data_IF_192533929468
#
_entry.id   IF_192533929468
#
_cell.length_a   1.000
_cell.length_b   1.000
_cell.length_c   1.000
_cell.angle_alpha   90.00
_cell.angle_beta   90.00
_cell.angle_gamma   90.00
#
_symmetry.space_group_name_H-M   'P 1'
#
loop_
_entity.id
_entity.type
_entity.pdbx_description
1 polymer ?
#
# COMPACT_ATOMS: atom_id res chain seq x y z
N UNK A 1 -5.08 18.79 -27.76
CA UNK A 1 -5.82 17.62 -27.26
C UNK A 1 -6.47 18.15 -25.90
N UNK A 2 -7.55 17.86 -26.29
CA UNK A 2 -8.43 18.30 -24.86
C UNK A 2 -8.78 17.52 -24.06
N UNK A 3 -8.10 17.14 -22.68
CA UNK A 3 -8.03 16.22 -21.49
C UNK A 3 -9.26 15.51 -21.45
N UNK A 4 -10.11 14.80 -20.60
CA UNK A 4 -11.53 14.31 -20.64
C UNK A 4 -11.80 15.24 -19.25
N UNK A 5 -12.73 15.21 -19.00
CA UNK A 5 -13.26 16.47 -18.34
C UNK A 5 -12.84 15.63 -16.88
N UNK A 6 -12.50 16.20 -15.89
CA UNK A 6 -12.03 15.85 -14.39
C UNK A 6 -13.02 15.07 -13.59
N UNK A 7 -13.11 14.10 -12.84
CA UNK A 7 -13.70 13.30 -11.78
C UNK A 7 -13.46 14.34 -10.46
N UNK A 8 -14.30 14.81 -9.77
CA UNK A 8 -14.27 15.39 -7.92
C UNK A 8 -15.11 14.38 -7.67
N UNK A 9 -14.12 13.51 -6.87
CA UNK A 9 -14.92 12.62 -5.97
C UNK A 9 -14.60 13.42 -4.21
N UNK A 10 -15.83 13.68 -3.86
CA UNK A 10 -15.92 14.01 -2.01
C UNK A 10 -16.00 12.39 -1.23
N UNK A 11 -15.57 13.08 -0.01
CA UNK A 11 -15.61 12.06 1.16
C UNK A 11 -16.81 11.56 1.50
N UNK A 12 -16.76 10.84 2.47
CA UNK A 12 -18.48 10.37 3.11
C UNK A 12 -18.96 11.63 4.01
N UNK A 13 -19.76 12.45 3.63
CA UNK A 13 -20.90 12.96 4.48
C UNK A 13 -21.57 13.49 3.33
N UNK A 14 -22.95 12.93 4.11
CA UNK A 14 -24.48 13.44 2.90
C UNK A 14 -24.53 14.45 2.45
N UNK A 15 -25.65 14.43 1.42
CA UNK A 15 -26.03 16.25 0.99
C UNK A 15 -26.01 17.21 1.85
N UNK A 16 -25.81 17.20 3.16
CA UNK A 16 -25.39 18.59 4.16
C UNK A 16 -24.05 18.95 3.80
N UNK A 17 -23.19 18.18 2.90
CA UNK A 17 -21.75 19.19 2.94
C UNK A 17 -22.22 19.94 1.98
N UNK A 18 -23.15 20.16 1.05
CA UNK A 18 -23.56 21.45 0.39
C UNK A 18 -23.97 22.63 1.15
N UNK A 19 -24.34 22.32 2.28
CA UNK A 19 -25.23 23.09 3.54
C UNK A 19 -23.93 23.50 3.84
N UNK A 20 -22.82 23.02 4.37
CA UNK A 20 -21.93 22.85 5.44
C UNK A 20 -21.17 24.15 4.91
N UNK A 21 -20.90 24.55 3.97
CA UNK A 21 -19.98 25.21 3.11
C UNK A 21 -19.91 26.22 2.46
N UNK A 22 -20.39 27.95 2.74
CA UNK A 22 -21.57 28.56 2.38
C UNK A 22 -21.31 28.74 0.38
N UNK A 23 -20.07 28.33 0.01
CA UNK A 23 -19.64 28.20 -1.60
C UNK A 23 -19.88 27.12 -1.78
N UNK A 24 -20.65 25.56 -1.03
CA UNK A 24 -20.38 24.79 -2.09
C UNK A 24 -21.25 24.31 -2.97
N UNK A 25 -22.23 24.95 -2.64
CA UNK A 25 -23.52 24.78 -4.32
C UNK A 25 -22.87 25.92 -5.48
N UNK A 26 -22.35 26.80 -5.48
CA UNK A 26 -22.14 27.61 -6.55
C UNK A 26 -20.73 26.63 -6.89
N UNK A 27 -19.66 26.03 -6.09
CA UNK A 27 -18.43 25.52 -6.88
C UNK A 27 -19.46 24.60 -7.49
N UNK A 28 -20.44 23.54 -7.23
CA UNK A 28 -20.57 22.76 -7.86
C UNK A 28 -21.32 22.86 -8.63
N UNK A 29 -22.45 24.01 -9.16
CA UNK A 29 -22.68 23.93 -10.51
C UNK A 29 -21.52 24.72 -11.34
N UNK A 30 -21.19 25.24 -10.61
CA UNK A 30 -19.82 26.05 -11.77
C UNK A 30 -18.84 24.38 -12.28
N UNK A 31 -18.36 23.86 -11.46
CA UNK A 31 -18.21 22.86 -11.90
C UNK A 31 -18.98 21.62 -12.94
N UNK A 32 -20.17 21.12 -12.76
CA UNK A 32 -21.02 21.09 -13.62
C UNK A 32 -20.98 21.57 -14.78
N UNK A 33 -21.28 23.04 -15.18
CA UNK A 33 -21.14 23.90 -16.20
C UNK A 33 -20.27 23.26 -16.68
N UNK A 34 -18.63 23.56 -16.65
CA UNK A 34 -17.23 23.15 -16.76
C UNK A 34 -17.50 21.58 -17.19
N UNK A 35 -18.42 20.97 -17.57
CA UNK A 35 -18.53 19.39 -17.77
C UNK A 35 -17.65 18.42 -16.71
N UNK A 36 -17.37 18.91 -15.50
CA UNK A 36 -16.83 18.20 -14.38
C UNK A 36 -17.61 16.81 -14.19
N UNK A 37 -17.28 15.37 -13.41
CA UNK A 37 -18.30 14.56 -13.14
C UNK A 37 -17.91 14.76 -11.31
N UNK A 38 -18.96 15.47 -10.44
CA UNK A 38 -19.25 14.79 -9.36
C UNK A 38 -19.87 13.68 -9.12
N UNK A 39 -18.63 12.32 -8.49
CA UNK A 39 -19.68 11.50 -7.39
C UNK A 39 -18.67 12.01 -5.79
N UNK A 40 -19.95 11.83 -4.90
CA UNK A 40 -20.03 12.00 -3.73
C UNK A 40 -20.04 10.92 -3.19
N UNK A 41 -19.41 10.79 -1.87
CA UNK A 41 -19.21 9.78 -0.90
C UNK A 41 -18.68 8.41 -1.10
N UNK A 42 -17.27 9.38 -1.57
CA UNK A 42 -16.45 8.02 -2.34
C UNK A 42 -15.45 7.54 -1.01
N UNK A 43 -14.73 7.19 -0.69
CA UNK A 43 -14.16 6.48 0.44
C UNK A 43 -13.04 5.91 -0.35
N UNK A 44 -11.56 6.78 -0.40
CA UNK A 44 -10.34 7.29 -0.69
C UNK A 44 -9.94 5.41 -0.48
N UNK A 45 -9.81 5.15 0.57
CA UNK A 45 -9.50 3.86 1.10
C UNK A 45 -10.15 1.94 0.19
N UNK A 46 -11.18 2.85 -0.74
CA UNK A 46 -12.30 1.79 -1.07
C UNK A 46 -12.46 2.18 -2.54
N UNK A 47 -11.85 3.30 -3.25
CA UNK A 47 -12.56 3.91 -4.38
C UNK A 47 -11.86 2.91 -5.53
N UNK A 48 -11.05 2.08 -5.82
CA UNK A 48 -10.96 0.88 -6.63
C UNK A 48 -11.66 0.03 -7.05
N UNK A 49 -13.14 -0.09 -6.25
CA UNK A 49 -14.03 -0.85 -6.08
C UNK A 49 -15.27 0.00 -6.62
N UNK A 50 -15.31 1.30 -6.47
CA UNK A 50 -16.23 2.18 -6.36
C UNK A 50 -16.88 1.71 -8.13
N UNK A 51 -18.29 1.47 -8.39
CA UNK A 51 -18.90 1.22 -9.51
C UNK A 51 -18.44 2.42 -10.70
N UNK A 52 -18.48 3.67 -10.52
CA UNK A 52 -18.11 4.35 -11.33
C UNK A 52 -16.30 4.44 -11.78
N UNK A 53 -15.60 3.83 -11.01
CA UNK A 53 -13.86 4.21 -10.85
C UNK A 53 -13.67 2.54 -11.25
N UNK A 54 -14.15 1.51 -10.96
CA UNK A 54 -13.09 0.55 -10.93
C UNK A 54 -13.34 -0.01 -12.39
N UNK A 55 -13.46 0.72 -13.78
CA UNK A 55 -12.91 0.18 -14.63
C UNK A 55 -12.42 1.64 -15.34
N UNK A 56 -12.14 2.27 -15.15
CA UNK A 56 -11.44 3.56 -14.86
C UNK A 56 -9.89 3.78 -15.00
N UNK A 57 -9.32 4.19 -15.64
CA UNK A 57 -7.92 4.66 -15.33
C UNK A 57 -7.36 6.48 -15.38
N UNK A 58 -6.56 6.61 -15.01
CA UNK A 58 -6.18 7.89 -14.45
C UNK A 58 -4.77 8.36 -14.74
N UNK A 59 -4.28 9.33 -16.01
CA UNK A 59 -3.11 10.23 -15.75
C UNK A 59 -2.77 10.83 -14.80
N UNK A 60 -3.85 11.50 -13.84
CA UNK A 60 -3.44 11.87 -12.59
C UNK A 60 -4.56 11.70 -11.56
N UNK A 61 -4.17 11.46 -10.25
CA UNK A 61 -5.21 11.18 -8.86
C UNK A 61 -4.29 12.07 -8.20
N UNK A 62 -5.28 13.33 -7.60
CA UNK A 62 -5.16 14.22 -6.79
C UNK A 62 -5.38 14.11 -4.88
N UNK A 63 -4.65 14.31 -4.70
CA UNK A 63 -5.72 13.65 -2.87
C UNK A 63 -4.97 15.33 -2.13
N UNK A 64 -5.94 15.95 -1.57
CA UNK A 64 -5.36 17.44 -1.14
C UNK A 64 -6.14 17.29 0.26
N UNK A 65 -4.35 17.89 0.74
CA UNK A 65 -4.45 17.61 2.72
C UNK A 65 -5.32 16.54 3.11
N UNK A 66 -5.31 15.13 3.17
CA UNK A 66 -5.79 13.91 3.20
C UNK A 66 -5.55 14.33 4.82
N UNK A 67 -7.20 13.55 5.69
CA UNK A 67 -7.43 13.79 7.12
C UNK A 67 -8.45 12.80 7.43
N UNK A 68 -7.84 11.84 8.28
CA UNK A 68 -9.05 10.91 8.61
C UNK A 68 -9.71 11.71 9.65
N UNK A 69 -10.56 12.68 9.74
CA UNK A 69 -10.91 13.02 11.21
C UNK A 69 -10.44 13.65 12.11
N UNK A 70 -11.36 13.96 13.11
CA UNK A 70 -10.77 15.48 13.91
C UNK A 70 -11.04 14.03 15.30
N UNK A 71 -9.65 13.42 16.20
CA UNK A 71 -10.61 12.30 16.98
C UNK A 71 -9.37 12.86 18.22
N UNK A 72 -8.84 13.58 17.92
CA UNK A 72 -7.93 13.63 19.25
C UNK A 72 -6.78 14.92 19.03
N UNK A 73 -5.22 15.07 19.07
CA UNK A 73 -4.61 16.29 18.85
C UNK A 73 -3.36 15.28 17.78
N UNK A 74 -3.29 16.06 17.04
CA UNK A 74 -2.69 15.94 15.42
C UNK A 74 -1.42 15.46 15.77
N UNK A 75 -0.63 15.74 16.79
CA UNK A 75 0.40 14.82 17.86
C UNK A 75 0.55 13.59 18.58
N UNK A 76 -0.58 13.35 18.67
CA UNK A 76 -1.01 11.87 19.16
C UNK A 76 -0.49 10.95 18.70
N UNK A 77 0.14 9.79 18.84
CA UNK A 77 0.85 8.81 17.99
C UNK A 77 -0.45 8.05 17.48
N UNK A 78 -1.82 7.70 17.98
CA UNK A 78 -2.42 6.95 17.73
C UNK A 78 -3.52 8.06 16.32
N UNK A 79 -3.66 9.17 16.57
CA UNK A 79 -4.21 10.03 15.74
C UNK A 79 -2.88 10.02 14.38
N UNK A 80 -1.65 9.76 14.39
CA UNK A 80 -0.60 9.75 13.17
C UNK A 80 -1.24 8.73 12.71
N UNK A 81 -1.16 7.61 13.65
CA UNK A 81 -1.59 5.97 12.78
C UNK A 81 -2.67 6.05 12.04
N UNK A 82 -3.96 6.36 12.55
CA UNK A 82 -5.18 6.66 11.52
C UNK A 82 -4.60 7.47 10.99
N UNK A 83 -4.12 9.12 10.49
CA UNK A 83 -3.83 9.22 9.68
C UNK A 83 -2.90 8.98 8.47
N UNK A 84 -1.93 8.19 8.89
CA UNK A 84 -1.18 6.75 8.07
C UNK A 84 -1.76 6.31 7.07
N UNK A 85 -2.82 5.35 8.08
CA UNK A 85 -3.46 4.20 7.46
C UNK A 85 -4.29 5.12 6.44
N UNK A 86 -5.02 6.20 6.44
CA UNK A 86 -5.84 6.71 5.32
C UNK A 86 -5.19 6.78 4.31
N UNK A 87 -3.98 7.43 4.20
CA UNK A 87 -2.84 7.97 3.34
C UNK A 87 -2.78 6.16 2.69
N UNK A 88 -1.76 5.64 3.43
CA UNK A 88 -1.69 3.72 2.75
C UNK A 88 -2.98 3.39 2.08
N UNK A 89 -4.19 3.36 2.59
CA UNK A 89 -5.03 2.52 2.04
C UNK A 89 -5.50 3.53 0.76
N UNK A 90 -5.64 4.98 0.50
CA UNK A 90 -5.16 5.64 -0.77
C UNK A 90 -4.58 5.02 -1.45
N UNK A 91 -3.14 5.18 -1.39
CA UNK A 91 -2.04 4.84 -2.33
C UNK A 91 -1.99 3.62 -3.05
N UNK A 92 -2.75 2.68 -2.28
CA UNK A 92 -3.01 0.66 -2.29
C UNK A 92 -3.80 1.22 -3.62
N UNK A 93 -5.33 2.28 -3.16
CA UNK A 93 -6.47 2.25 -4.34
C UNK A 93 -6.19 3.06 -5.63
N UNK A 94 -5.01 4.31 -5.23
CA UNK A 94 -4.69 5.19 -6.41
C UNK A 94 -3.95 4.76 -7.28
N UNK A 95 -3.07 3.31 -6.50
CA UNK A 95 -2.14 3.08 -7.75
C UNK A 95 -2.29 2.01 -9.34
N UNK A 96 -3.82 1.30 -8.38
CA UNK A 96 -5.01 0.70 -9.15
C UNK A 96 -5.40 1.04 -10.25
N UNK A 97 -5.62 2.11 -10.23
CA UNK A 97 -6.51 3.18 -11.01
C UNK A 97 -5.79 4.17 -11.61
N UNK A 98 -4.33 3.86 -11.87
CA UNK A 98 -3.56 4.76 -12.13
C UNK A 98 -3.07 3.90 -13.62
N UNK A 99 -3.04 5.17 -15.09
CA UNK A 99 -2.25 4.36 -15.99
C UNK A 99 -0.62 4.48 -15.85
N UNK A 100 -0.01 3.72 -16.90
CA UNK A 100 1.40 3.16 -16.24
C UNK A 100 2.40 4.49 -16.26
N UNK A 101 1.49 5.18 -17.10
CA UNK A 101 2.48 6.90 -16.53
C UNK A 101 1.71 7.89 -15.83
N UNK A 102 1.08 7.45 -15.34
CA UNK A 102 0.18 8.38 -14.56
C UNK A 102 1.25 8.66 -13.28
N UNK A 103 0.40 9.51 -12.89
CA UNK A 103 0.60 10.41 -11.34
C UNK A 103 -0.38 10.41 -10.13
N UNK A 104 0.13 10.39 -8.94
CA UNK A 104 -0.50 10.80 -7.76
C UNK A 104 0.44 11.72 -7.35
N UNK A 105 -0.79 12.57 -6.98
CA UNK A 105 -0.23 14.05 -6.54
C UNK A 105 -0.37 14.29 -4.99
N UNK A 106 -0.12 14.05 -3.77
CA UNK A 106 -0.62 14.43 -2.62
C UNK A 106 0.17 16.04 -2.14
N UNK A 107 -0.84 16.50 -1.64
CA UNK A 107 -0.88 18.16 -1.17
C UNK A 107 -1.08 17.76 0.39
N UNK A 108 0.58 18.34 1.06
CA UNK A 108 0.46 17.58 2.30
C UNK A 108 1.54 18.94 3.34
N UNK A 109 1.38 18.75 4.46
CA UNK A 109 1.94 19.98 5.23
C UNK A 109 2.76 19.40 5.87
N UNK A 110 4.49 19.75 5.75
CA UNK A 110 5.41 18.96 5.56
C UNK A 110 6.29 19.21 6.87
N UNK A 111 6.15 20.28 7.90
CA UNK A 111 6.33 20.45 9.31
C UNK A 111 5.75 19.56 10.17
N UNK A 112 5.67 19.25 11.37
CA UNK A 112 5.59 19.13 12.98
C UNK A 112 4.37 19.25 13.12
N UNK A 113 3.22 18.33 13.17
CA UNK A 113 3.15 17.05 13.28
C UNK A 113 2.89 16.52 12.24
N UNK A 114 2.32 16.56 11.17
CA UNK A 114 2.01 16.31 10.37
C UNK A 114 3.58 15.77 8.93
N UNK A 115 4.75 16.12 9.40
CA UNK A 115 6.12 15.57 8.84
C UNK A 115 5.62 14.26 9.10
N UNK A 116 5.50 13.78 10.51
CA UNK A 116 5.18 12.14 10.83
C UNK A 116 4.60 11.24 10.38
N UNK A 117 3.90 11.89 9.66
CA UNK A 117 2.57 11.01 8.43
C UNK A 117 3.88 9.88 7.54
N UNK A 118 5.18 10.40 7.56
CA UNK A 118 6.21 10.24 6.89
C UNK A 118 5.72 9.37 4.87
N UNK A 119 4.87 10.57 4.59
CA UNK A 119 4.13 10.10 3.38
C UNK A 119 4.94 9.78 2.16
N UNK A 120 5.88 10.09 2.31
CA UNK A 120 7.11 9.29 1.13
C UNK A 120 7.42 7.39 1.27
N UNK A 121 7.41 7.67 2.74
CA UNK A 121 7.37 5.87 3.12
C UNK A 121 6.37 5.06 2.75
N UNK A 122 5.14 5.72 2.97
CA UNK A 122 3.54 5.07 2.72
C UNK A 122 3.71 4.95 1.53
N UNK A 123 4.06 5.89 0.42
CA UNK A 123 3.99 5.42 -1.23
C UNK A 123 4.69 4.40 -1.21
N UNK A 124 6.22 4.67 -0.77
CA UNK A 124 6.94 3.27 -0.94
C UNK A 124 6.37 1.77 -0.90
N UNK A 125 5.98 2.07 0.49
CA UNK A 125 5.29 0.85 0.70
C UNK A 125 4.24 0.44 -0.44
N UNK A 126 3.44 1.22 -1.33
CA UNK A 126 2.58 0.58 -1.96
C UNK A 126 3.05 0.98 -3.51
N UNK A 127 4.63 0.63 -4.10
CA UNK A 127 5.18 0.13 -5.07
C UNK A 127 5.22 1.67 -5.92
N UNK A 128 5.15 2.99 -4.94
CA UNK A 128 5.11 4.09 -5.89
C UNK A 128 6.74 5.27 -5.55
N UNK A 129 6.77 5.57 -6.14
CA UNK A 129 8.42 6.14 -6.04
C UNK A 129 8.05 7.78 -6.46
N UNK A 130 8.81 8.34 -5.14
CA UNK A 130 8.50 10.38 -5.01
C UNK A 130 9.23 10.40 -6.85
N UNK A 131 8.96 10.83 -7.34
CA UNK A 131 9.60 11.72 -8.50
C UNK A 131 9.75 12.55 -8.41
N UNK A 132 8.85 14.19 -7.86
CA UNK A 132 9.00 15.22 -7.63
C UNK A 132 8.16 15.66 -6.54
N UNK A 133 9.22 16.45 -5.64
CA UNK A 133 8.63 17.15 -4.43
C UNK A 133 8.65 18.79 -4.64
N UNK A 134 7.65 19.80 -4.77
CA UNK A 134 7.70 21.01 -4.91
C UNK A 134 6.40 21.56 -3.71
N UNK A 135 6.88 22.78 -3.63
CA UNK A 135 6.24 24.20 -3.12
C UNK A 135 4.58 24.33 -2.81
N UNK A 136 3.69 24.05 -2.64
CA UNK A 136 2.29 23.88 -2.96
C UNK A 136 1.84 25.66 -2.51
N UNK A 137 1.76 26.47 -3.63
CA UNK A 137 1.71 27.89 -3.57
C UNK A 137 0.34 27.93 -4.02
N UNK A 138 -0.29 28.68 -2.93
CA UNK A 138 -2.05 29.19 -3.07
C UNK A 138 -2.28 29.85 -3.86
N UNK A 139 -1.44 30.70 -4.69
CA UNK A 139 -0.75 31.86 -6.16
C UNK A 139 -1.34 31.51 -6.71
N UNK A 140 -0.62 30.12 -7.32
CA UNK A 140 -1.03 29.15 -8.37
C UNK A 140 -2.38 28.68 -8.76
N UNK A 141 -3.17 28.99 -7.79
CA UNK A 141 -4.44 28.81 -7.53
C UNK A 141 -5.72 29.71 -7.47
N UNK A 142 -5.95 30.67 -8.03
CA UNK A 142 -7.06 31.38 -8.23
C UNK A 142 -8.40 31.21 -7.53
N UNK A 143 -9.04 31.79 -6.74
CA UNK A 143 -10.40 31.07 -6.21
C UNK A 143 -10.00 29.61 -5.33
N UNK A 144 -9.21 29.36 -5.05
CA UNK A 144 -8.64 28.21 -3.74
C UNK A 144 -8.87 28.79 -2.82
N UNK A 145 -9.87 29.04 -1.36
CA UNK A 145 -10.06 28.86 -0.32
C UNK A 145 -9.98 27.30 0.18
N UNK A 146 -8.90 27.32 1.00
CA UNK A 146 -9.26 25.78 1.95
C UNK A 146 -10.06 25.98 3.02
N UNK A 147 -10.52 25.43 3.25
CA UNK A 147 -11.59 25.16 4.43
C UNK A 147 -10.78 23.80 5.65
N UNK A 148 -11.65 23.88 6.46
CA UNK A 148 -11.33 23.12 7.78
C UNK A 148 -12.39 21.70 7.24
N UNK A 149 -11.79 20.56 7.99
CA UNK A 149 -12.90 19.32 7.83
C UNK A 149 -14.07 19.60 8.58
N UNK A 150 -14.08 20.26 9.58
CA UNK A 150 -15.25 19.65 10.90
C UNK A 150 -14.99 20.98 11.80
N UNK A 151 -16.81 20.76 12.40
CA UNK A 151 -16.50 22.03 13.43
C UNK A 151 -17.15 23.25 13.02
N UNK A 152 -17.43 24.02 14.32
CA UNK A 152 -18.32 25.35 14.10
C UNK A 152 -17.02 26.35 12.91
N UNK A 153 -16.30 25.77 12.82
CA UNK A 153 -14.99 26.72 12.21
C UNK A 153 -14.41 25.87 10.79
N UNK A 154 -15.47 24.99 10.39
CA UNK A 154 -15.12 24.28 9.24
C UNK A 154 -14.75 25.31 7.92
N UNK A 155 -15.86 26.48 7.91
CA UNK A 155 -15.65 27.24 6.78
C UNK A 155 -14.65 28.23 6.77
N UNK A 156 -13.87 28.13 7.83
CA UNK A 156 -12.29 29.33 8.01
C UNK A 156 -11.21 28.29 7.60
N UNK A 157 -10.42 28.93 6.98
CA UNK A 157 -9.24 28.43 6.68
C UNK A 157 -8.06 28.30 7.46
N UNK A 158 -7.57 27.14 7.38
CA UNK A 158 -5.88 26.70 7.81
C UNK A 158 -4.61 27.26 7.43
N UNK A 159 -4.20 27.29 8.38
CA UNK A 159 -2.47 27.74 7.78
C UNK A 159 -1.95 26.94 6.44
N UNK A 160 -1.74 27.77 5.84
CA UNK A 160 -0.96 27.34 4.19
C UNK A 160 -0.29 28.36 4.54
N UNK A 161 0.92 27.81 3.24
CA UNK A 161 2.01 28.22 2.51
C UNK A 161 3.28 27.50 2.51
N UNK A 162 4.81 28.45 3.50
CA UNK A 162 6.03 27.72 2.77
C UNK A 162 6.34 26.37 3.85
N UNK A 163 5.33 25.82 3.87
CA UNK A 163 5.35 24.75 4.65
C UNK A 163 4.48 23.50 4.41
N UNK A 164 3.78 23.84 3.60
CA UNK A 164 3.53 22.58 2.49
C UNK A 164 3.86 22.17 1.02
N UNK A 165 3.94 21.22 0.35
CA UNK A 165 4.52 20.63 -0.40
C UNK A 165 3.40 19.75 -1.54
N UNK A 166 3.42 19.39 -2.67
CA UNK A 166 2.78 18.72 -3.14
C UNK A 166 4.17 17.50 -3.67
N UNK A 167 3.72 16.64 -3.79
CA UNK A 167 4.14 15.23 -3.40
C UNK A 167 3.95 14.46 -4.77
N UNK A 168 4.43 14.07 -5.70
CA UNK A 168 4.15 13.49 -6.94
C UNK A 168 5.10 12.19 -7.05
N UNK A 169 4.56 11.28 -6.93
CA UNK A 169 4.48 9.67 -7.23
C UNK A 169 4.07 9.31 -8.67
N UNK A 170 4.98 8.71 -8.78
CA UNK A 170 4.61 6.90 -10.51
C UNK A 170 4.78 6.01 -9.53
N UNK A 171 3.99 5.07 -10.37
CA UNK A 171 4.33 3.88 -10.43
C UNK A 171 5.75 3.46 -10.48
N UNK A 172 6.33 2.99 -9.63
CA UNK A 172 7.81 2.40 -9.64
C UNK A 172 7.77 1.14 -11.04
N UNK A 173 8.40 1.75 -12.19
CA UNK A 173 8.30 0.99 -12.80
C UNK A 173 9.85 -0.15 -13.38
N UNK A 174 9.39 -1.04 -12.91
CA UNK A 174 10.43 -2.56 -13.09
C UNK A 174 10.87 -2.25 -14.30
N UNK A 175 11.36 -1.16 -15.43
CA UNK A 175 12.47 -1.47 -16.06
C UNK A 175 13.91 -2.09 -16.18
N UNK A 176 13.85 -3.48 -15.58
CA UNK A 176 14.92 -4.00 -15.24
C UNK A 176 15.64 -3.59 -13.85
N UNK A 177 14.34 -4.15 -12.96
CA UNK A 177 14.91 -4.20 -11.39
C UNK A 177 13.84 -5.19 -10.79
N UNK A 178 13.41 -5.64 -11.12
CA UNK A 178 12.49 -7.05 -11.00
C UNK A 178 13.76 -8.21 -10.85
N UNK A 179 14.39 -8.16 -11.78
CA UNK A 179 15.64 -8.62 -12.08
C UNK A 179 16.91 -8.57 -10.95
N UNK A 180 16.62 -7.10 -10.37
CA UNK A 180 17.70 -7.22 -9.34
C UNK A 180 16.90 -7.25 -7.92
N UNK A 181 15.64 -7.37 -8.07
CA UNK A 181 15.04 -7.83 -6.59
C UNK A 181 14.51 -9.38 -6.64
N UNK A 182 14.33 -9.72 -7.45
CA UNK A 182 14.09 -11.15 -7.61
C UNK A 182 15.62 -11.69 -7.79
N UNK A 183 16.86 -11.70 -8.50
CA UNK A 183 18.09 -11.61 -8.48
C UNK A 183 18.78 -11.81 -7.26
N UNK A 184 18.51 -10.18 -6.24
CA UNK A 184 19.03 -10.89 -5.06
C UNK A 184 18.26 -12.20 -4.27
N UNK A 185 16.76 -12.67 -4.44
CA UNK A 185 15.68 -13.23 -3.77
C UNK A 185 16.53 -14.47 -4.48
N UNK A 186 17.24 -14.58 -5.83
CA UNK A 186 17.64 -15.97 -6.12
C UNK A 186 18.60 -16.02 -6.15
N UNK A 187 19.53 -15.23 -5.90
CA UNK A 187 20.85 -15.08 -5.56
C UNK A 187 21.10 -15.55 -3.90
N UNK A 188 20.47 -15.26 -3.17
CA UNK A 188 20.21 -15.36 -1.86
C UNK A 188 19.87 -16.72 -1.51
N UNK A 189 18.87 -17.29 -2.34
CA UNK A 189 18.69 -19.10 -2.50
C UNK A 189 20.16 -20.19 -3.27
N UNK A 190 20.22 -19.10 -3.68
CA UNK A 190 21.44 -20.09 -4.67
C UNK A 190 22.86 -20.40 -3.80
N UNK A 191 22.60 -19.19 -3.16
CA UNK A 191 23.95 -19.42 -2.33
C UNK A 191 23.73 -19.77 -0.64
N UNK A 192 22.72 -19.77 -0.49
CA UNK A 192 22.26 -21.10 0.87
C UNK A 192 22.20 -22.40 0.13
N UNK A 193 21.93 -22.51 -0.41
CA UNK A 193 22.27 -24.34 -0.91
C UNK A 193 24.14 -24.56 -1.04
N UNK A 194 24.31 -23.40 -1.57
CA UNK A 194 25.66 -23.89 -1.70
C UNK A 194 26.82 -23.80 -0.33
N UNK A 195 26.43 -23.02 0.70
CA UNK A 195 26.77 -23.02 1.94
C UNK A 195 26.29 -23.99 3.03
N UNK A 196 25.33 -24.28 2.48
CA UNK A 196 24.45 -25.52 3.73
C UNK A 196 24.87 -26.98 3.06
N UNK A 197 25.88 -27.21 2.30
CA UNK A 197 26.63 -28.57 2.34
C UNK A 197 28.35 -28.21 2.97
N UNK A 198 28.59 -27.57 3.35
CA UNK A 198 29.82 -27.78 4.39
C UNK A 198 29.88 -27.19 6.41
N UNK A 199 28.46 -27.37 6.57
CA UNK A 199 28.62 -27.13 7.92
C UNK A 199 27.03 -27.16 8.36
N UNK A 200 26.88 -28.94 8.96
CA UNK A 200 26.20 -29.58 9.71
C UNK A 200 25.95 -31.07 9.71
N UNK A 201 27.30 -31.81 10.02
CA UNK A 201 26.69 -33.05 10.70
C UNK A 201 26.01 -33.51 11.65
N UNK A 202 24.67 -34.18 10.86
CA UNK A 202 23.86 -34.76 11.92
C UNK A 202 23.08 -36.23 10.93
N UNK A 203 23.92 -37.65 11.29
CA UNK A 203 23.18 -38.55 10.67
C UNK A 203 22.54 -39.00 10.40
N UNK A 204 21.71 -38.79 8.97
CA UNK A 204 20.99 -39.42 8.70
C UNK A 204 21.28 -40.94 7.48
N UNK A 205 21.26 -41.98 8.00
CA UNK A 205 21.62 -43.51 7.27
C UNK A 205 20.46 -43.65 6.37
N UNK A 206 20.99 -43.41 5.21
CA UNK A 206 20.25 -43.77 4.43
C UNK A 206 21.43 -44.11 2.97
N UNK A 207 21.33 -45.55 2.40
CA UNK A 207 21.92 -46.49 1.93
C UNK A 207 22.61 -45.23 0.18
N UNK A 208 23.74 -45.29 -0.03
CA UNK A 208 24.42 -45.05 -1.18
C UNK A 208 24.22 -45.89 -2.47
N UNK A 209 23.32 -46.10 -3.37
CA UNK A 209 23.97 -47.06 -4.25
C UNK A 209 24.70 -46.30 -5.55
N UNK A 210 24.94 -46.30 -6.60
CA UNK A 210 26.04 -45.20 -7.36
C UNK A 210 25.22 -45.04 -9.00
N UNK A 211 25.40 -43.94 -9.15
CA UNK A 211 24.97 -43.47 -10.63
C UNK A 211 25.39 -42.27 -10.80
N UNK A 212 26.57 -42.36 -11.95
CA UNK A 212 27.38 -41.86 -13.24
C UNK A 212 26.86 -40.44 -13.39
N UNK A 213 27.61 -39.40 -13.71
CA UNK A 213 27.31 -38.35 -14.29
C UNK A 213 26.56 -37.84 -15.38
N UNK A 214 25.42 -37.48 -15.54
CA UNK A 214 24.87 -37.46 -17.05
C UNK A 214 25.65 -35.93 -17.09
N UNK A 215 25.60 -35.25 -18.72
CA UNK A 215 25.74 -34.09 -19.23
C UNK A 215 24.09 -32.87 -18.49
N UNK A 216 24.84 -31.66 -18.22
CA UNK A 216 23.73 -30.52 -17.72
C UNK A 216 22.87 -30.47 -19.13
N UNK A 217 21.93 -30.57 -19.47
CA UNK A 217 21.81 -29.87 -20.45
C UNK A 217 21.26 -27.84 -20.03
N UNK A 218 21.18 -27.22 -20.87
CA UNK A 218 21.17 -25.45 -20.43
C UNK A 218 20.06 -25.40 -19.41
N UNK A 219 20.11 -24.44 -19.41
CA UNK A 219 18.24 -23.46 -18.42
C UNK A 219 17.90 -23.87 -19.29
N UNK A 220 16.81 -24.20 -19.20
CA UNK A 220 15.51 -23.66 -19.64
C UNK A 220 15.15 -22.46 -19.02
N UNK A 221 14.15 -21.52 -19.46
CA UNK A 221 13.90 -20.04 -18.38
C UNK A 221 12.52 -20.53 -17.42
N UNK A 222 13.40 -20.46 -16.48
CA UNK A 222 12.70 -20.69 -15.62
C UNK A 222 11.26 -19.75 -14.66
N UNK A 223 10.08 -20.52 -14.59
CA UNK A 223 9.07 -20.01 -15.01
C UNK A 223 8.98 -19.17 -13.48
N UNK A 224 8.38 -18.29 -13.90
CA UNK A 224 8.00 -17.12 -13.35
C UNK A 224 6.61 -17.57 -12.39
N UNK A 225 7.13 -17.52 -11.29
CA UNK A 225 6.77 -18.11 -9.95
C UNK A 225 5.11 -17.22 -9.69
N UNK A 226 4.10 -18.03 -10.44
CA UNK A 226 3.06 -17.33 -9.65
C UNK A 226 2.56 -17.71 -8.44
N UNK A 227 2.64 -17.95 -8.00
CA UNK A 227 2.51 -18.89 -6.07
C UNK A 227 2.97 -17.49 -5.14
N UNK A 228 3.94 -16.59 -5.37
CA UNK A 228 4.78 -15.75 -4.22
C UNK A 228 3.59 -14.83 -4.45
N UNK A 229 3.37 -14.48 -5.82
CA UNK A 229 2.46 -13.03 -5.50
C UNK A 229 0.66 -13.48 -5.31
N UNK A 230 0.43 -14.54 -5.72
CA UNK A 230 -0.50 -15.40 -5.14
C UNK A 230 -0.99 -15.36 -3.37
N UNK A 231 -0.30 -15.70 -2.84
CA UNK A 231 0.43 -15.93 -1.44
C UNK A 231 0.50 -14.19 -0.71
N UNK A 232 1.05 -13.59 -1.07
CA UNK A 232 0.87 -11.80 -0.94
C UNK A 232 -1.06 -11.00 -0.98
N UNK A 233 -1.24 -11.65 -2.17
CA UNK A 233 -2.21 -10.88 -2.25
C UNK A 233 -3.65 -12.06 -1.47
N UNK A 234 -3.42 -12.88 -1.09
CA UNK A 234 -4.65 -13.88 -0.14
C UNK A 234 -4.36 -13.72 1.14
N UNK A 235 -3.02 -13.15 1.57
CA UNK A 235 -2.72 -13.06 3.11
C UNK A 235 -2.47 -11.80 3.42
N UNK A 236 -2.36 -10.58 2.29
CA UNK A 236 -2.19 -9.24 2.63
C UNK A 236 -3.57 -8.68 3.49
N UNK A 237 -4.32 -8.65 3.08
CA UNK A 237 -5.11 -8.22 4.97
C UNK A 237 -4.86 -9.26 6.25
N UNK A 238 -4.52 -10.11 6.31
CA UNK A 238 -4.46 -10.93 7.23
C UNK A 238 -2.54 -10.20 7.99
N UNK A 239 -1.60 -9.85 7.00
CA UNK A 239 -0.52 -9.60 7.32
C UNK A 239 -0.53 -7.73 7.56
N UNK A 240 -1.77 -7.26 7.50
CA UNK A 240 -1.92 -5.89 8.07
C UNK A 240 -2.73 -5.63 9.01
N UNK A 241 -3.07 -6.32 9.58
CA UNK A 241 -4.17 -7.26 10.46
C UNK A 241 -3.22 -7.47 11.61
N UNK A 242 -2.14 -8.05 11.43
CA UNK A 242 -1.88 -9.04 12.51
C UNK A 242 -0.48 -7.73 12.50
N UNK A 243 -0.25 -6.44 11.65
CA UNK A 243 0.83 -5.37 12.17
C UNK A 243 0.12 -4.48 12.76
N UNK A 244 -1.68 -4.41 12.90
CA UNK A 244 -2.69 -3.25 13.72
C UNK A 244 -3.18 -4.23 14.94
N UNK A 245 -2.60 -5.12 15.15
CA UNK A 245 -3.04 -5.96 16.63
C UNK A 245 -1.82 -6.27 16.97
N UNK A 246 -0.83 -6.17 16.72
CA UNK A 246 0.56 -5.94 17.81
C UNK A 246 1.05 -5.44 18.40
N UNK A 247 0.83 -6.24 19.81
CA UNK A 247 1.33 -5.82 21.08
C UNK A 247 -0.30 -5.32 21.55
N UNK A 248 -1.38 -6.00 20.97
CA UNK A 248 -3.10 -5.14 22.14
C UNK A 248 -2.93 -6.53 22.85
N UNK A 249 -3.38 -6.18 24.11
CA UNK A 249 -3.45 -7.27 25.64
C UNK A 249 -4.66 -7.99 25.76
N UNK A 250 -5.69 -7.29 24.83
CA UNK A 250 -7.10 -8.31 25.32
C UNK A 250 -7.72 -8.42 23.95
N UNK A 251 -6.91 -9.27 22.65
CA UNK A 251 -6.86 -9.66 21.59
C UNK A 251 -7.30 -11.29 21.43
N UNK A 252 -8.68 -11.20 21.05
CA UNK A 252 -9.22 -12.94 20.46
C UNK A 252 -8.13 -13.19 18.94
N UNK A 253 -6.96 -14.05 19.19
CA UNK A 253 -5.70 -14.19 18.24
C UNK A 253 -6.90 -15.40 17.45
N UNK A 254 -7.62 -16.34 18.19
CA UNK A 254 -7.73 -17.59 17.45
C UNK A 254 -9.32 -17.57 16.78
N UNK A 255 -10.03 -15.97 17.08
CA UNK A 255 -11.27 -16.55 16.25
C UNK A 255 -10.72 -15.38 15.25
N UNK A 256 -9.91 -14.44 14.95
CA UNK A 256 -9.17 -13.54 14.31
C UNK A 256 -8.46 -14.19 13.16
N UNK A 257 -7.63 -15.30 13.42
CA UNK A 257 -6.60 -16.39 12.77
C UNK A 257 -7.89 -17.31 12.19
N UNK A 258 -8.94 -17.90 12.48
CA UNK A 258 -10.39 -18.26 11.90
C UNK A 258 -10.85 -17.52 11.09
N UNK A 259 -10.96 -16.46 11.20
CA UNK A 259 -11.29 -15.69 9.99
C UNK A 259 -10.61 -15.46 9.02
N UNK A 260 -9.37 -15.15 9.23
CA UNK A 260 -8.14 -14.93 8.26
C UNK A 260 -8.08 -16.09 7.31
N UNK A 261 -8.12 -17.38 7.86
CA UNK A 261 -7.89 -18.32 7.44
C UNK A 261 -9.59 -18.51 6.24
N UNK A 262 -10.33 -18.34 7.06
CA UNK A 262 -11.76 -18.62 5.73
C UNK A 262 -11.83 -18.01 4.25
N UNK A 263 -11.14 -16.25 4.37
CA UNK A 263 -11.05 -15.04 4.04
C UNK A 263 -10.18 -15.30 3.06
N UNK A 264 -9.05 -16.04 3.24
CA UNK A 264 -7.94 -16.62 2.17
C UNK A 264 -8.44 -17.72 1.88
N UNK A 265 -9.06 -18.22 2.00
CA UNK A 265 -9.37 -19.57 1.31
C UNK A 265 -10.80 -19.42 0.54
N UNK A 266 -11.67 -18.78 0.91
CA UNK A 266 -12.55 -18.12 0.05
C UNK A 266 -12.44 -17.24 -1.11
N UNK A 267 -11.29 -16.44 -1.10
CA UNK A 267 -10.75 -15.60 -1.99
C UNK A 267 -9.49 -16.78 -2.93
N UNK A 268 -8.77 -17.55 -2.34
CA UNK A 268 -8.69 -18.71 -3.37
C UNK A 268 -9.56 -19.18 -4.61
N UNK A 269 -10.27 -20.00 -3.34
CA UNK A 269 -11.07 -20.65 -4.72
C UNK A 269 -12.63 -19.40 -5.46
N UNK A 270 -12.54 -18.48 -5.08
CA UNK A 270 -13.08 -17.56 -6.17
C UNK A 270 -11.97 -17.14 -7.17
N UNK A 271 -10.82 -17.29 -6.87
CA UNK A 271 -9.99 -16.71 -8.23
C UNK A 271 -10.03 -17.46 -9.31
N UNK A 272 -10.15 -18.65 -9.30
CA UNK A 272 -10.13 -20.08 -10.38
C UNK A 272 -11.21 -20.85 -10.18
N UNK A 273 -12.44 -20.80 -11.00
CA UNK A 273 -13.50 -22.15 -10.62
C UNK A 273 -12.64 -23.36 -10.92
N UNK A 274 -13.19 -24.13 -10.09
CA UNK A 274 -12.24 -25.92 -10.65
C UNK A 274 -10.73 -26.07 -9.82
N UNK A 275 -10.44 -25.16 -9.24
CA UNK A 275 -8.91 -25.25 -8.70
C UNK A 275 -9.15 -26.26 -7.45
N UNK A 276 -8.08 -27.16 -7.16
CA UNK A 276 -7.95 -28.25 -6.19
C UNK A 276 -7.30 -26.94 -4.78
N UNK A 277 -8.37 -27.80 -3.54
CA UNK A 277 -8.04 -27.27 -2.28
C UNK A 277 -6.54 -27.60 -1.65
N UNK A 278 -5.82 -28.48 -2.11
CA UNK A 278 -4.40 -29.05 -2.20
C UNK A 278 -3.52 -27.36 -2.10
N UNK A 279 -3.69 -26.84 -3.54
CA UNK A 279 -3.22 -25.69 -3.76
C UNK A 279 -3.17 -24.64 -2.86
N UNK A 280 -3.99 -24.15 -1.92
CA UNK A 280 -4.06 -23.56 -0.74
C UNK A 280 -3.51 -24.06 0.72
N UNK A 281 -3.06 -25.23 0.52
CA UNK A 281 -2.39 -25.52 1.56
C UNK A 281 -0.75 -25.34 0.97
N UNK A 282 -0.19 -25.43 0.04
CA UNK A 282 0.76 -24.76 -0.83
C UNK A 282 1.09 -23.43 -0.46
N UNK A 283 0.12 -22.70 -0.42
CA UNK A 283 0.19 -20.85 -0.24
C UNK A 283 0.29 -20.87 1.15
N UNK A 284 -0.27 -21.87 2.54
CA UNK A 284 0.10 -21.47 4.25
C UNK A 284 1.41 -21.67 4.29
N UNK A 285 1.77 -22.86 3.47
CA UNK A 285 3.44 -23.58 3.50
C UNK A 285 4.27 -22.62 3.16
N UNK A 286 3.58 -21.71 1.74
CA UNK A 286 4.90 -20.67 1.98
C UNK A 286 4.39 -19.53 2.31
N UNK A 287 3.46 -19.19 3.39
CA UNK A 287 3.65 -18.44 4.25
C UNK A 287 3.90 -18.63 5.71
N UNK A 288 4.03 -20.06 6.12
CA UNK A 288 4.69 -20.21 7.39
C UNK A 288 6.54 -19.95 6.82
N UNK A 289 7.02 -20.16 5.77
CA UNK A 289 8.19 -20.09 5.16
C UNK A 289 8.80 -18.92 5.23
N UNK A 290 7.92 -17.96 4.79
CA UNK A 290 7.96 -16.37 4.84
C UNK A 290 7.95 -15.59 6.01
N UNK A 291 7.24 -16.18 6.91
CA UNK A 291 7.32 -15.62 8.60
C UNK A 291 8.74 -16.66 9.07
N UNK A 292 9.14 -17.80 8.87
CA UNK A 292 10.03 -18.49 9.51
C UNK A 292 11.54 -17.31 9.00
N UNK A 293 12.14 -16.90 7.91
CA UNK A 293 12.87 -16.10 7.09
C UNK A 293 12.63 -14.98 7.58
N UNK A 294 11.60 -14.14 7.71
CA UNK A 294 11.13 -12.56 8.64
C UNK A 294 12.21 -12.48 10.01
N UNK A 295 11.62 -14.20 11.03
CA UNK A 295 11.61 -14.14 12.34
C UNK A 295 13.63 -14.13 12.01
N UNK A 296 13.93 -14.87 11.18
CA UNK A 296 15.28 -15.12 10.82
C UNK A 296 16.27 -13.83 10.85
N UNK A 297 15.91 -12.70 9.74
CA UNK A 297 15.97 -11.79 9.77
C UNK A 297 15.93 -10.85 10.79
N UNK A 298 15.04 -10.52 11.35
CA UNK A 298 14.76 -9.80 12.53
C UNK A 298 15.72 -10.38 14.11
N UNK A 299 16.40 -11.33 14.17
CA UNK A 299 16.96 -12.09 14.74
C UNK A 299 18.51 -11.60 14.53
N UNK A 300 19.03 -11.14 13.63
CA UNK A 300 20.17 -10.65 12.88
C UNK A 300 20.13 -9.39 12.85
N UNK A 301 19.14 -8.80 12.71
CA UNK A 301 18.58 -7.51 12.65
C UNK A 301 19.25 -6.85 14.46
N UNK A 302 18.48 -7.76 15.45
CA UNK A 302 18.70 -7.48 16.70
C UNK A 302 20.45 -7.70 16.96
N UNK A 303 20.66 -8.57 16.67
CA UNK A 303 21.90 -8.69 16.77
C UNK A 303 23.00 -7.51 16.87
N UNK A 304 22.75 -7.15 15.43
CA UNK A 304 23.51 -5.98 14.62
C UNK A 304 22.91 -4.59 15.83
N UNK A 305 22.27 -4.64 16.34
CA UNK A 305 21.67 -3.26 17.24
C UNK A 305 22.51 -3.57 18.38
N UNK A 306 22.75 -4.78 19.05
CA UNK A 306 23.19 -4.95 20.31
C UNK A 306 24.77 -5.10 20.12
N UNK A 307 25.22 -4.80 18.75
CA UNK A 307 26.33 -4.83 18.64
C UNK A 307 27.37 -3.61 18.66
N UNK A 308 26.17 -2.59 18.45
CA UNK A 308 26.26 -1.26 17.74
C UNK A 308 26.32 -0.28 19.93
N UNK A 309 25.69 -1.14 20.52
CA UNK A 309 25.43 -0.42 21.38
C UNK A 309 27.45 -1.16 22.71
N UNK A 310 27.90 -1.17 22.55
CA UNK A 310 29.17 -1.90 22.54
C UNK A 310 30.77 -1.14 22.40
#
# INVERSE_FOLDING_TARGET
MKWPPPIIAGDREDLTYVWKYKNASANVAMLGMLGASLLLEVDATQMKNHPALSTMRFHRIIYNFPHAGFSGKEDDPDVITRHRNLVRGFFMNASSLLWPDGEIHVNHKITAPFSDWKIEDLATECSLILTEQVNFRIEHYPGYNNKRGSGFRCDEPFPLGRYCSTFKFKLCRTTTTTTNILDMMRNLYLNTTTTTSQNLQIPVVMQQQPTVPVPVPDPDPVPIDHSFNECLWIFGWYLNHVEETFGAISYDIDSSLREALRVGFETYMSAVPGRPESGYIDILEQLHHLSIVRSQRLRHMLLLLVDQQL
#
